data_IF_882991640790
#
_entry.id   IF_882991640790
#
_cell.length_a   1.000
_cell.length_b   1.000
_cell.length_c   1.000
_cell.angle_alpha   90.00
_cell.angle_beta   90.00
_cell.angle_gamma   90.00
#
_symmetry.space_group_name_H-M   'P 1'
#
loop_
_entity.id
_entity.type
_entity.pdbx_description
1 polymer ?
#
# COMPACT_ATOMS: atom_id res chain seq x y z
N UNK A 1 -48.17 -3.25 -26.93
CA UNK A 1 -47.55 -3.80 -28.03
C UNK A 1 -46.32 -4.20 -27.73
N UNK A 2 -45.79 -5.40 -28.24
CA UNK A 2 -44.93 -6.41 -28.28
C UNK A 2 -43.62 -5.82 -28.78
N UNK A 3 -42.56 -6.57 -28.44
CA UNK A 3 -41.44 -7.34 -28.59
C UNK A 3 -40.29 -7.57 -27.77
N UNK A 4 -40.32 -8.63 -26.89
CA UNK A 4 -38.65 -9.06 -26.59
C UNK A 4 -37.84 -9.08 -27.20
N UNK A 5 -36.54 -8.88 -27.36
CA UNK A 5 -35.25 -10.10 -27.45
C UNK A 5 -34.44 -10.39 -26.63
N UNK A 6 -34.95 -11.54 -26.61
CA UNK A 6 -34.06 -12.25 -25.37
C UNK A 6 -32.17 -12.33 -26.40
N UNK A 7 -30.81 -12.26 -25.86
CA UNK A 7 -29.43 -13.22 -26.30
C UNK A 7 -28.84 -13.14 -25.01
N UNK A 8 -28.13 -14.11 -24.55
CA UNK A 8 -27.45 -15.23 -24.17
C UNK A 8 -26.16 -14.66 -24.21
N UNK A 9 -25.21 -14.58 -22.87
CA UNK A 9 -24.03 -14.59 -22.54
C UNK A 9 -22.96 -15.84 -23.35
N UNK A 10 -22.12 -15.45 -24.27
CA UNK A 10 -21.03 -16.51 -24.29
C UNK A 10 -19.97 -16.21 -23.73
N UNK A 11 -19.35 -17.31 -22.41
CA UNK A 11 -18.57 -17.70 -21.86
C UNK A 11 -17.66 -18.21 -22.92
N UNK A 12 -16.48 -17.84 -22.72
CA UNK A 12 -15.29 -18.31 -23.40
C UNK A 12 -13.77 -18.46 -22.08
N UNK A 13 -13.75 -19.70 -21.40
CA UNK A 13 -12.73 -20.13 -20.66
C UNK A 13 -11.29 -20.16 -20.95
N UNK A 14 -10.60 -19.77 -20.63
CA UNK A 14 -9.19 -20.12 -20.91
C UNK A 14 -8.03 -20.07 -19.33
N UNK A 15 -7.86 -21.13 -18.85
CA UNK A 15 -6.94 -21.73 -17.95
C UNK A 15 -6.20 -22.48 -18.89
N UNK A 16 -4.42 -21.35 -18.56
CA UNK A 16 -3.46 -22.30 -18.91
C UNK A 16 -2.44 -22.23 -17.89
N UNK A 17 -2.51 -23.69 -17.15
CA UNK A 17 -1.92 -23.95 -15.98
C UNK A 17 -0.51 -24.80 -16.58
N UNK A 18 0.68 -24.24 -16.71
CA UNK A 18 2.27 -24.76 -16.95
C UNK A 18 2.68 -25.73 -15.79
N UNK A 19 2.37 -26.90 -15.40
CA UNK A 19 3.06 -27.68 -14.66
C UNK A 19 4.80 -27.47 -14.80
N UNK A 20 5.52 -27.33 -14.48
CA UNK A 20 7.10 -27.73 -14.79
C UNK A 20 7.63 -28.89 -13.92
N UNK A 21 7.39 -30.22 -14.17
CA UNK A 21 8.11 -30.91 -13.34
C UNK A 21 9.19 -30.68 -13.72
N UNK A 22 10.69 -30.79 -12.16
CA UNK A 22 11.53 -31.09 -12.48
C UNK A 22 11.85 -32.33 -11.72
N UNK A 23 11.79 -33.63 -12.76
CA UNK A 23 12.20 -34.66 -12.39
C UNK A 23 14.01 -34.58 -11.74
N UNK A 24 14.26 -35.06 -10.65
CA UNK A 24 14.68 -36.53 -10.40
C UNK A 24 16.06 -36.61 -10.51
N UNK A 25 16.44 -37.05 -9.32
CA UNK A 25 17.66 -36.90 -8.88
C UNK A 25 18.61 -38.12 -9.01
N UNK A 26 20.14 -37.54 -8.80
CA UNK A 26 20.89 -39.20 -8.24
C UNK A 26 22.24 -38.31 -8.79
N UNK A 27 23.53 -38.53 -7.90
CA UNK A 27 24.20 -38.67 -7.75
C UNK A 27 25.17 -38.77 -6.19
N UNK A 28 25.81 -40.32 -6.15
CA UNK A 28 26.48 -40.57 -4.45
C UNK A 28 28.01 -40.28 -5.14
N UNK A 29 28.45 -40.04 -4.20
CA UNK A 29 29.66 -40.52 -3.44
C UNK A 29 30.75 -40.31 -4.58
N UNK A 30 32.18 -39.41 -4.07
CA UNK A 30 33.10 -39.63 -4.08
C UNK A 30 34.05 -38.84 -3.05
N UNK A 31 34.56 -39.24 -2.43
CA UNK A 31 35.74 -38.86 -1.31
C UNK A 31 37.04 -38.37 -1.71
N UNK A 32 37.48 -37.21 -1.84
CA UNK A 32 38.96 -37.22 -1.64
C UNK A 32 39.12 -35.82 -0.87
N UNK A 33 40.15 -35.51 0.38
CA UNK A 33 40.49 -34.70 0.83
C UNK A 33 41.20 -33.58 -0.42
N UNK A 34 41.32 -32.03 0.33
CA UNK A 34 41.65 -30.90 -0.58
C UNK A 34 41.41 -29.60 0.40
N UNK A 35 42.42 -29.41 1.13
CA UNK A 35 42.40 -28.15 1.85
C UNK A 35 42.70 -27.08 1.16
N UNK A 36 41.89 -26.31 0.49
CA UNK A 36 42.08 -25.05 0.12
C UNK A 36 41.14 -23.27 0.56
N UNK A 37 41.11 -22.69 1.09
CA UNK A 37 40.40 -21.06 1.65
C UNK A 37 40.19 -20.63 0.81
N UNK A 38 38.71 -20.89 0.65
CA UNK A 38 37.80 -19.67 -0.14
C UNK A 38 37.78 -18.86 1.25
N UNK A 39 37.58 -17.44 0.75
CA UNK A 39 37.19 -16.28 1.43
C UNK A 39 35.86 -16.32 1.93
N UNK A 40 35.17 -15.53 3.18
CA UNK A 40 33.43 -15.18 3.70
C UNK A 40 32.93 -15.09 2.17
N UNK A 41 32.06 -15.41 1.70
CA UNK A 41 31.34 -14.52 0.26
C UNK A 41 30.92 -13.15 1.15
N UNK A 42 31.36 -12.37 0.38
CA UNK A 42 30.65 -11.11 1.07
C UNK A 42 29.45 -10.60 1.25
N UNK A 43 28.74 -10.80 2.65
CA UNK A 43 27.40 -10.27 2.77
C UNK A 43 27.45 -9.42 2.67
N UNK A 44 26.44 -8.93 1.44
CA UNK A 44 26.20 -7.99 0.76
C UNK A 44 25.33 -7.55 1.97
N UNK A 45 25.63 -6.40 2.62
CA UNK A 45 25.06 -5.28 3.03
C UNK A 45 23.85 -4.69 2.31
N UNK A 46 23.01 -5.32 2.51
CA UNK A 46 21.81 -4.97 1.70
C UNK A 46 21.16 -3.71 2.22
N UNK A 47 21.55 -2.69 2.96
CA UNK A 47 20.77 -1.42 3.09
C UNK A 47 19.91 -1.21 2.07
N UNK A 48 18.72 -2.53 3.05
CA UNK A 48 17.26 -2.11 2.59
C UNK A 48 17.37 -1.52 4.08
N UNK A 49 17.38 -0.41 3.68
CA UNK A 49 16.96 0.74 5.04
C UNK A 49 15.67 0.53 4.78
N UNK A 50 14.60 -0.37 5.83
CA UNK A 50 13.43 -0.58 6.39
C UNK A 50 13.35 0.81 6.60
N UNK A 51 12.83 1.12 5.98
CA UNK A 51 11.74 2.66 5.46
C UNK A 51 10.52 2.67 6.65
N UNK A 52 10.70 2.17 7.70
CA UNK A 52 9.07 2.32 8.28
C UNK A 52 8.61 3.54 8.29
N UNK A 53 7.27 3.39 8.24
CA UNK A 53 6.29 4.38 7.95
C UNK A 53 6.47 5.56 9.11
N UNK A 54 7.51 5.23 10.01
CA UNK A 54 7.89 5.91 11.57
C UNK A 54 8.66 7.60 11.38
N UNK A 55 9.41 7.25 9.85
CA UNK A 55 10.35 8.30 10.01
C UNK A 55 10.08 9.77 8.74
N UNK A 56 8.81 9.98 9.00
CA UNK A 56 8.14 11.13 8.21
C UNK A 56 8.63 12.59 9.36
N UNK A 57 9.71 13.54 8.50
CA UNK A 57 10.25 14.36 9.29
C UNK A 57 9.02 15.75 9.57
N UNK A 58 8.08 15.51 10.26
CA UNK A 58 7.27 16.83 10.28
C UNK A 58 7.83 17.93 9.69
N UNK A 59 8.73 18.73 10.13
CA UNK A 59 9.24 19.94 9.89
C UNK A 59 9.86 20.14 8.45
N UNK A 60 9.64 19.05 7.99
CA UNK A 60 10.36 19.38 6.54
C UNK A 60 9.27 18.88 6.02
N UNK A 61 8.06 18.62 6.21
CA UNK A 61 6.92 18.64 5.26
C UNK A 61 6.14 20.26 4.83
N UNK A 62 5.42 19.90 3.55
CA UNK A 62 5.08 21.66 3.06
C UNK A 62 3.89 21.63 2.74
N UNK A 63 3.18 20.33 2.35
CA UNK A 63 1.82 20.16 1.73
C UNK A 63 1.31 18.48 1.72
N UNK A 64 0.42 19.11 2.20
CA UNK A 64 0.11 16.70 1.89
C UNK A 64 -1.26 17.00 1.04
N UNK A 65 -1.44 16.10 0.01
CA UNK A 65 -2.55 16.31 -1.07
C UNK A 65 -3.33 14.64 -0.96
N UNK A 66 -4.50 15.05 -0.54
CA UNK A 66 -5.65 13.71 -0.64
C UNK A 66 -6.40 14.04 -1.77
N UNK A 67 -6.26 12.95 -2.27
CA UNK A 67 -7.34 12.79 -3.54
C UNK A 67 -8.02 11.46 -3.51
N UNK A 68 -9.41 11.42 -3.74
CA UNK A 68 -10.42 10.53 -3.94
C UNK A 68 -10.22 9.47 -4.86
N UNK A 69 -10.24 8.71 -4.94
CA UNK A 69 -10.15 7.58 -6.31
C UNK A 69 -11.47 7.00 -6.41
N UNK A 70 -12.60 6.97 -6.11
CA UNK A 70 -13.56 6.43 -6.40
C UNK A 70 -14.05 6.99 -7.71
N UNK A 71 -14.52 5.99 -8.77
CA UNK A 71 -14.88 6.70 -10.53
C UNK A 71 -15.91 8.21 -10.11
N UNK A 72 -14.89 8.61 -10.74
CA UNK A 72 -15.24 10.63 -11.38
C UNK A 72 -15.52 10.36 -12.59
N UNK A 73 -17.02 10.01 -12.33
CA UNK A 73 -17.43 11.21 -14.08
C UNK A 73 -17.05 12.26 -13.89
N UNK A 74 -16.64 12.79 -15.26
CA UNK A 74 -15.79 13.87 -15.28
C UNK A 74 -16.42 15.30 -14.61
N UNK A 75 -18.03 15.35 -14.66
CA UNK A 75 -18.58 16.30 -14.23
C UNK A 75 -18.78 16.56 -12.66
N UNK A 76 -18.53 15.38 -11.87
CA UNK A 76 -18.47 14.78 -10.44
C UNK A 76 -17.20 14.71 -9.80
N UNK A 77 -16.00 15.28 -10.73
CA UNK A 77 -14.77 15.39 -10.20
C UNK A 77 -14.34 16.62 -9.09
N UNK A 78 -14.49 15.60 -7.93
CA UNK A 78 -14.32 16.73 -6.48
C UNK A 78 -12.68 16.73 -6.87
N UNK A 79 -11.84 18.23 -6.54
CA UNK A 79 -10.53 18.48 -6.74
C UNK A 79 -10.23 17.71 -5.71
N UNK A 80 -8.32 17.46 -5.76
CA UNK A 80 -7.38 17.15 -4.73
C UNK A 80 -7.82 18.01 -3.28
N UNK A 81 -8.03 17.55 -1.96
CA UNK A 81 -7.68 18.29 -1.00
C UNK A 81 -5.86 19.03 -0.46
N UNK A 82 -5.71 19.74 -0.30
CA UNK A 82 -4.54 20.45 -0.14
C UNK A 82 -4.43 20.88 1.31
N UNK A 83 -3.24 20.44 1.97
CA UNK A 83 -3.10 20.81 3.73
C UNK A 83 -1.52 21.73 3.74
N UNK A 84 -1.65 22.63 3.90
CA UNK A 84 -0.31 23.71 3.83
C UNK A 84 -0.43 24.14 5.00
N UNK A 85 -1.51 24.16 6.28
CA UNK A 85 -1.65 24.69 7.56
C UNK A 85 -1.04 23.58 8.63
N UNK A 86 -0.19 23.84 9.52
CA UNK A 86 0.79 22.95 10.19
C UNK A 86 -0.20 22.36 11.06
N UNK A 87 -1.39 22.44 11.63
CA UNK A 87 -2.28 21.34 12.46
C UNK A 87 -2.63 20.34 11.97
N UNK A 88 -2.86 20.84 10.57
CA UNK A 88 -3.70 19.36 9.43
C UNK A 88 -2.35 18.84 9.19
N UNK A 89 -1.50 19.07 8.53
CA UNK A 89 -0.36 18.45 8.47
C UNK A 89 0.03 17.64 9.66
N UNK A 90 -0.14 18.21 10.75
CA UNK A 90 0.83 17.23 12.37
C UNK A 90 -0.41 16.36 12.27
N UNK A 91 -1.96 16.39 12.08
CA UNK A 91 -2.96 15.84 12.26
C UNK A 91 -2.75 14.19 11.45
N UNK A 92 -2.46 14.51 10.30
CA UNK A 92 -2.43 13.88 8.98
C UNK A 92 -1.05 12.62 9.63
N UNK A 93 0.03 13.62 9.84
CA UNK A 93 1.01 12.59 9.81
C UNK A 93 1.49 11.69 11.07
N UNK A 94 0.89 12.30 12.08
CA UNK A 94 0.74 11.56 13.48
C UNK A 94 -0.57 10.37 13.56
N UNK A 95 -1.44 10.59 12.72
CA UNK A 95 -1.95 9.29 12.03
C UNK A 95 -1.22 8.07 11.64
N UNK A 96 -0.65 8.57 10.35
CA UNK A 96 -0.07 7.69 9.77
C UNK A 96 1.26 7.18 10.34
N UNK A 97 2.03 7.90 11.28
CA UNK A 97 3.14 7.61 11.85
C UNK A 97 2.47 6.32 13.43
N UNK A 98 1.39 6.56 13.64
CA UNK A 98 0.92 5.55 14.60
C UNK A 98 0.41 4.60 14.18
N UNK A 99 0.14 4.00 13.28
CA UNK A 99 -0.65 3.28 12.46
C UNK A 99 0.35 2.12 12.60
N UNK A 100 -0.40 0.80 13.33
CA UNK A 100 0.50 -0.37 13.49
C UNK A 100 0.27 -1.44 12.17
N UNK A 101 1.15 -2.18 12.28
CA UNK A 101 1.47 -3.21 11.07
C UNK A 101 0.04 -4.26 10.91
N UNK A 102 -0.48 -4.68 10.10
CA UNK A 102 -1.49 -5.90 9.98
C UNK A 102 -0.37 -6.64 9.65
N UNK A 103 -0.95 -7.83 10.52
CA UNK A 103 -0.25 -9.21 10.60
C UNK A 103 -1.39 -10.30 9.83
N UNK A 104 0.35 -11.02 8.91
CA UNK A 104 -0.69 -12.51 8.08
C UNK A 104 -1.16 -11.45 6.35
N UNK A 105 -1.73 -12.01 5.69
CA UNK A 105 -2.32 -12.24 4.63
C UNK A 105 -3.15 -10.60 4.21
N UNK A 106 -2.83 -9.50 3.69
CA UNK A 106 -3.81 -8.24 3.37
C UNK A 106 -4.48 -8.95 2.38
N UNK A 107 -5.66 -9.05 2.41
CA UNK A 107 -6.70 -9.35 1.58
C UNK A 107 -7.74 -7.94 1.41
N UNK A 108 -7.69 -6.92 1.08
CA UNK A 108 -8.16 -5.61 0.37
C UNK A 108 -8.45 -5.39 -0.63
N UNK A 109 -9.74 -4.53 -0.43
CA UNK A 109 -10.46 -3.89 -1.99
C UNK A 109 -9.69 -2.83 -2.49
N UNK A 110 -10.11 -1.89 -3.70
CA UNK A 110 -9.58 -0.99 -4.20
C UNK A 110 -9.75 0.25 -2.95
N UNK A 111 -8.23 1.33 -2.51
CA UNK A 111 -8.43 2.40 -1.77
C UNK A 111 -9.56 3.22 -1.95
N UNK A 112 -9.74 4.12 -1.17
CA UNK A 112 -11.16 5.13 -0.99
C UNK A 112 -9.99 6.62 -1.59
N UNK A 113 -8.76 6.72 -1.07
CA UNK A 113 -8.08 8.06 -1.47
C UNK A 113 -6.47 7.76 -1.26
N UNK A 114 -5.88 8.49 -2.32
CA UNK A 114 -4.43 8.80 -2.20
C UNK A 114 -4.18 9.71 -1.09
N UNK A 115 -2.96 9.75 -0.28
CA UNK A 115 -2.38 10.95 0.39
C UNK A 115 -0.85 10.59 -0.26
N UNK A 116 -0.35 12.33 -0.73
CA UNK A 116 0.80 12.47 -0.97
C UNK A 116 1.54 13.81 -0.16
N UNK A 117 2.48 13.20 0.23
CA UNK A 117 3.43 13.91 1.23
C UNK A 117 4.25 14.74 0.85
N UNK A 118 4.66 16.21 0.48
CA UNK A 118 5.51 16.80 -0.06
C UNK A 118 6.21 17.12 0.85
N UNK A 119 7.67 17.04 0.90
CA UNK A 119 8.88 16.88 1.98
C UNK A 119 9.91 18.01 1.08
N UNK A 120 10.80 18.71 1.67
CA UNK A 120 12.13 19.30 1.48
C UNK A 120 12.76 18.30 1.07
N UNK A 121 12.88 16.59 1.77
CA UNK A 121 13.79 15.87 2.07
C UNK A 121 13.33 14.61 1.07
N UNK A 122 11.83 13.95 0.75
CA UNK A 122 11.66 13.08 0.33
C UNK A 122 10.15 13.27 0.15
N UNK A 123 9.55 12.47 -1.02
CA UNK A 123 8.01 12.32 -0.62
C UNK A 123 7.97 11.02 -0.60
N UNK A 124 6.33 10.57 -0.05
CA UNK A 124 5.89 10.01 0.54
C UNK A 124 4.10 9.56 -0.20
N UNK A 125 4.10 8.08 -0.55
CA UNK A 125 2.90 8.21 -1.15
C UNK A 125 2.10 6.94 -0.84
N UNK A 126 0.63 6.98 -0.12
CA UNK A 126 -0.02 6.65 0.89
C UNK A 126 -1.36 6.13 0.02
N UNK A 127 -1.80 4.40 -0.08
CA UNK A 127 -3.55 4.96 -0.46
C UNK A 127 -3.92 4.33 1.12
N UNK A 128 -5.19 4.83 1.31
CA UNK A 128 -5.84 5.55 2.05
C UNK A 128 -7.34 4.34 2.25
N UNK A 129 -7.51 3.39 3.10
CA UNK A 129 -9.11 2.86 2.78
C UNK A 129 -9.67 3.41 4.32
N UNK A 130 -10.73 4.23 4.02
CA UNK A 130 -11.52 4.99 5.01
C UNK A 130 -12.63 4.91 4.51
N UNK A 131 -13.81 4.77 5.68
CA UNK A 131 -15.39 4.89 5.49
C UNK A 131 -15.70 5.53 6.60
N UNK A 132 -17.35 6.34 6.16
CA UNK A 132 -18.20 6.93 7.67
C UNK A 132 -18.41 5.91 8.89
N UNK A 133 -18.96 4.77 8.37
CA UNK A 133 -19.16 3.89 9.14
C UNK A 133 -17.88 3.00 9.35
N UNK A 134 -16.46 2.76 9.71
CA UNK A 134 -15.98 1.90 10.11
C UNK A 134 -15.45 2.81 11.40
N UNK A 135 -14.68 2.01 12.47
CA UNK A 135 -14.26 2.44 13.55
C UNK A 135 -12.24 2.80 13.31
N UNK A 136 -11.80 1.86 12.37
CA UNK A 136 -10.27 2.14 12.04
C UNK A 136 -10.24 1.90 10.37
N UNK A 137 -9.50 3.01 10.23
CA UNK A 137 -8.73 3.07 8.89
C UNK A 137 -7.88 2.18 8.48
N UNK A 138 -7.34 2.22 7.66
CA UNK A 138 -6.15 1.18 7.30
C UNK A 138 -5.47 2.56 6.25
N UNK A 139 -4.08 2.20 6.04
CA UNK A 139 -2.86 3.13 5.47
C UNK A 139 -1.82 1.24 4.68
N UNK A 140 -1.51 2.01 3.41
CA UNK A 140 -0.23 1.20 2.68
C UNK A 140 0.27 1.91 2.09
N UNK A 141 1.91 2.28 2.26
CA UNK A 141 2.91 2.62 1.90
C UNK A 141 2.91 2.28 0.43
N UNK A 142 3.00 2.95 -1.11
CA UNK A 142 3.07 2.55 -1.90
C UNK A 142 4.53 1.92 -2.88
N UNK A 143 5.18 1.89 -1.54
CA UNK A 143 6.99 1.67 -1.55
C UNK A 143 6.80 0.33 -1.15
N UNK A 144 5.97 -0.11 -0.44
CA UNK A 144 5.49 -1.10 0.39
C UNK A 144 4.24 -1.40 0.09
N UNK A 145 3.75 -2.52 -0.54
CA UNK A 145 2.57 -2.72 -0.70
C UNK A 145 1.99 -4.25 0.10
N UNK A 146 3.48 -4.84 0.65
CA UNK A 146 2.66 -6.31 1.31
C UNK A 146 2.96 -5.65 2.60
N UNK A 147 3.05 -4.86 3.50
CA UNK A 147 2.26 -3.97 4.73
C UNK A 147 0.88 -3.50 4.31
N UNK A 148 0.13 -3.65 4.83
CA UNK A 148 -1.04 -3.05 5.64
C UNK A 148 -0.91 -2.47 6.62
N UNK A 149 -1.42 -1.32 7.30
CA UNK A 149 -1.05 -0.79 8.78
C UNK A 149 -2.61 -0.07 8.91
N UNK A 150 -2.90 -0.66 10.01
CA UNK A 150 -4.13 -0.47 10.81
C UNK A 150 -4.34 0.98 11.53
N UNK A 151 -5.11 2.00 11.35
CA UNK A 151 -5.07 2.78 12.57
C UNK A 151 -5.71 3.08 13.25
N UNK A 152 -5.42 3.53 14.95
CA UNK A 152 -5.98 3.30 15.96
C UNK A 152 -7.53 3.88 15.48
N UNK A 153 -8.41 3.79 16.75
CA UNK A 153 -9.68 4.89 16.32
C UNK A 153 -10.07 5.87 16.82
N UNK A 154 -9.12 6.68 17.92
CA UNK A 154 -8.45 8.14 17.49
C UNK A 154 -7.93 8.80 16.43
N UNK A 155 -6.88 8.02 15.87
CA UNK A 155 -6.04 8.52 15.00
C UNK A 155 -7.44 8.25 13.72
N UNK A 156 -7.90 7.43 13.47
CA UNK A 156 -9.24 7.50 12.24
C UNK A 156 -10.28 8.47 12.29
N UNK A 157 -10.77 8.65 13.86
CA UNK A 157 -11.99 10.09 14.12
C UNK A 157 -10.80 11.13 13.38
N UNK A 158 -10.03 11.52 14.27
CA UNK A 158 -9.44 12.67 13.60
C UNK A 158 -8.85 13.05 11.78
N UNK A 159 -8.49 11.82 11.41
CA UNK A 159 -8.47 11.90 10.22
C UNK A 159 -9.46 12.07 9.44
N UNK A 160 -10.68 11.20 9.61
CA UNK A 160 -12.52 11.67 9.31
C UNK A 160 -12.79 12.90 9.09
N UNK A 161 -12.29 13.62 10.29
CA UNK A 161 -12.37 14.96 10.08
C UNK A 161 -11.40 15.57 9.15
N UNK A 162 -10.69 15.88 8.67
CA UNK A 162 -9.80 16.16 7.58
C UNK A 162 -10.38 15.33 6.11
N UNK A 163 -10.40 14.22 5.95
CA UNK A 163 -10.34 13.89 4.32
C UNK A 163 -12.08 13.09 4.21
N UNK A 164 -13.23 13.69 5.37
CA UNK A 164 -14.33 13.12 4.92
C UNK A 164 -15.20 14.47 5.48
N UNK A 165 -15.02 15.09 6.15
CA UNK A 165 -16.23 16.42 6.62
C UNK A 165 -15.92 17.86 5.48
N UNK A 166 -15.13 17.82 4.66
CA UNK A 166 -14.45 18.85 3.48
C UNK A 166 -15.95 18.89 2.47
N UNK A 167 -16.21 20.65 2.98
CA UNK A 167 -17.32 20.77 2.02
C UNK A 167 -16.94 20.82 0.40
#
# INVERSE_FOLDING_TARGET
MIRRKLLVPAAALSIILAMASCTGGDNKEQATHGNDSVPPVASSNDDSSTRTLTNIDLESVKKITVTKLLNKTPENAEGPMEYTDQESIEAIIHAIQSAVPIQGILNVGDADYDIFIDSTKMKYAFQLWIHDNSEQAMIMDMRDTHTGYTLSEEATAELKKKVLLQP
#
